data_IF_520484983374
#
_entry.id   IF_520484983374
#
_cell.length_a   1.000
_cell.length_b   1.000
_cell.length_c   1.000
_cell.angle_alpha   90.00
_cell.angle_beta   90.00
_cell.angle_gamma   90.00
#
_symmetry.space_group_name_H-M   'P 1'
#
loop_
_entity.id
_entity.type
_entity.pdbx_description
1 polymer ?
#
# COMPACT_ATOMS: atom_id res chain seq x y z
N UNK A 1 -10.33 51.89 -63.76
CA UNK A 1 -11.40 52.20 -62.89
C UNK A 1 -12.14 51.02 -62.94
N UNK A 2 -12.99 50.34 -61.33
CA UNK A 2 -13.41 49.61 -60.64
C UNK A 2 -13.28 47.58 -61.31
N UNK A 3 -12.37 47.24 -60.36
CA UNK A 3 -13.23 46.72 -58.94
C UNK A 3 -13.77 45.94 -58.78
N UNK A 4 -14.07 44.58 -58.72
CA UNK A 4 -14.94 43.43 -58.11
C UNK A 4 -13.96 42.06 -57.72
N UNK A 5 -14.83 42.23 -55.88
CA UNK A 5 -13.96 41.21 -55.07
C UNK A 5 -15.14 39.45 -56.20
N UNK A 6 -13.80 39.13 -55.65
CA UNK A 6 -14.50 37.46 -54.85
C UNK A 6 -13.62 36.93 -53.51
N UNK A 7 -14.17 36.87 -52.67
CA UNK A 7 -13.47 36.62 -50.74
C UNK A 7 -13.91 35.21 -51.01
N UNK A 8 -13.18 34.12 -50.84
CA UNK A 8 -12.95 32.73 -50.49
C UNK A 8 -12.67 32.83 -49.37
N UNK A 9 -13.52 31.97 -48.16
CA UNK A 9 -13.90 31.91 -46.75
C UNK A 9 -12.37 30.92 -46.42
N UNK A 10 -11.51 31.45 -45.88
CA UNK A 10 -10.44 30.47 -44.96
C UNK A 10 -11.52 30.43 -43.41
N UNK A 11 -12.47 29.33 -43.38
CA UNK A 11 -12.97 28.98 -42.35
C UNK A 11 -12.07 27.84 -41.51
N UNK A 12 -11.14 28.91 -40.88
CA UNK A 12 -10.24 28.22 -39.37
C UNK A 12 -11.69 27.81 -38.81
N UNK A 13 -11.44 26.24 -38.93
CA UNK A 13 -12.32 25.80 -37.75
C UNK A 13 -11.39 25.70 -36.57
N UNK A 14 -11.70 26.53 -35.56
CA UNK A 14 -11.52 26.50 -34.20
C UNK A 14 -12.02 25.62 -33.80
N UNK A 15 -11.02 24.34 -33.60
CA UNK A 15 -11.90 23.41 -32.76
C UNK A 15 -11.59 23.22 -31.17
N UNK A 16 -12.50 24.18 -30.35
CA UNK A 16 -12.42 24.13 -29.00
C UNK A 16 -11.60 22.83 -28.07
N UNK A 17 -10.47 23.59 -28.11
CA UNK A 17 -9.26 22.59 -27.06
C UNK A 17 -10.06 22.71 -25.79
N UNK A 18 -11.11 23.14 -25.48
CA UNK A 18 -11.85 22.44 -23.87
C UNK A 18 -12.67 21.44 -24.29
N UNK A 19 -13.56 21.51 -25.12
CA UNK A 19 -14.62 20.43 -25.30
C UNK A 19 -13.89 19.40 -25.55
N UNK A 20 -12.78 19.05 -26.57
CA UNK A 20 -11.90 17.89 -26.69
C UNK A 20 -11.41 17.44 -25.31
N UNK A 21 -11.18 18.44 -24.12
CA UNK A 21 -10.55 17.78 -22.96
C UNK A 21 -11.59 17.45 -22.02
N UNK A 22 -12.72 17.89 -22.50
CA UNK A 22 -13.63 17.23 -20.81
C UNK A 22 -13.70 16.14 -21.38
N UNK A 23 -14.04 15.41 -22.63
CA UNK A 23 -14.88 14.71 -23.19
C UNK A 23 -13.61 13.20 -23.00
N UNK A 24 -12.24 13.77 -22.96
CA UNK A 24 -11.57 12.94 -22.85
C UNK A 24 -10.97 12.43 -21.34
N UNK A 25 -11.21 13.09 -20.47
CA UNK A 25 -11.28 13.10 -18.53
C UNK A 25 -13.30 12.33 -18.44
N UNK A 26 -13.89 12.47 -19.06
CA UNK A 26 -14.89 11.51 -18.75
C UNK A 26 -15.09 10.19 -19.33
N UNK A 27 -14.18 9.77 -20.76
CA UNK A 27 -13.54 8.59 -21.21
C UNK A 27 -12.70 7.73 -20.18
N UNK A 28 -11.89 8.65 -19.54
CA UNK A 28 -10.82 8.39 -18.91
C UNK A 28 -11.40 7.68 -17.50
N UNK A 29 -12.34 8.88 -16.83
CA UNK A 29 -13.54 8.22 -15.69
C UNK A 29 -14.29 7.13 -15.56
N UNK A 30 -14.79 7.12 -16.83
CA UNK A 30 -15.53 5.74 -17.61
C UNK A 30 -14.94 4.98 -17.78
N UNK A 31 -13.51 4.60 -18.24
CA UNK A 31 -12.76 3.52 -18.45
C UNK A 31 -11.90 3.07 -17.05
N UNK A 32 -11.57 4.32 -15.98
CA UNK A 32 -11.37 4.24 -14.52
C UNK A 32 -12.08 3.16 -13.82
N UNK A 33 -13.69 3.88 -14.31
CA UNK A 33 -14.90 3.16 -13.32
C UNK A 33 -15.12 1.97 -14.22
N UNK A 34 -15.18 1.35 -15.19
CA UNK A 34 -14.93 0.26 -15.73
C UNK A 34 -14.12 -0.53 -15.71
N UNK A 35 -11.96 0.05 -15.54
CA UNK A 35 -11.61 -0.80 -14.98
C UNK A 35 -11.22 -0.68 -13.61
N UNK A 36 -11.74 -0.06 -12.22
CA UNK A 36 -11.86 -0.31 -11.27
C UNK A 36 -13.15 -1.84 -10.94
N UNK A 37 -14.35 -1.57 -12.29
CA UNK A 37 -15.20 -1.98 -11.60
C UNK A 37 -14.74 -4.03 -11.94
N UNK A 38 -13.98 -3.75 -13.36
CA UNK A 38 -13.42 -5.47 -13.41
C UNK A 38 -12.49 -5.69 -12.56
N UNK A 39 -11.56 -5.11 -12.00
CA UNK A 39 -10.35 -5.03 -10.88
C UNK A 39 -10.42 -5.24 -9.41
N UNK A 40 -11.97 -4.74 -9.77
CA UNK A 40 -12.03 -4.66 -8.33
C UNK A 40 -13.31 -5.67 -8.37
N UNK A 41 -13.87 -6.47 -9.29
CA UNK A 41 -14.36 -7.79 -9.75
C UNK A 41 -13.01 -8.85 -9.46
N UNK A 42 -11.78 -8.70 -10.06
CA UNK A 42 -10.86 -8.64 -9.54
C UNK A 42 -10.29 -9.41 -8.52
N UNK A 43 -9.90 -8.31 -7.69
CA UNK A 43 -9.42 -8.13 -6.21
C UNK A 43 -11.10 -8.64 -5.63
N UNK A 44 -11.75 -8.37 -5.96
CA UNK A 44 -13.53 -9.16 -4.92
C UNK A 44 -13.50 -10.75 -5.54
N UNK A 45 -12.98 -11.02 -6.91
CA UNK A 45 -12.68 -12.48 -7.10
C UNK A 45 -11.52 -13.32 -6.38
N UNK A 46 -10.60 -12.34 -6.37
CA UNK A 46 -9.35 -13.33 -5.46
C UNK A 46 -10.04 -13.22 -4.19
N UNK A 47 -10.41 -12.01 -3.54
CA UNK A 47 -11.07 -11.82 -2.08
C UNK A 47 -12.10 -13.10 -1.87
N UNK A 48 -12.69 -13.23 -2.87
CA UNK A 48 -14.26 -14.14 -2.49
C UNK A 48 -13.76 -15.78 -2.88
N UNK A 49 -12.24 -16.01 -3.96
CA UNK A 49 -11.95 -17.32 -4.14
C UNK A 49 -11.24 -17.32 -3.07
N UNK A 50 -10.50 -16.32 -2.23
CA UNK A 50 -9.98 -16.77 -1.17
C UNK A 50 -11.01 -16.82 0.12
N UNK A 51 -11.94 -16.31 0.32
CA UNK A 51 -13.39 -16.29 1.26
C UNK A 51 -13.71 -18.05 1.05
N UNK A 52 -13.75 -17.91 0.17
CA UNK A 52 -14.06 -19.55 -0.55
C UNK A 52 -13.62 -20.69 0.23
N UNK A 53 -12.37 -20.15 0.29
CA UNK A 53 -10.88 -21.43 0.18
C UNK A 53 -10.72 -21.25 2.03
N UNK A 54 -11.62 -19.92 2.96
CA UNK A 54 -11.46 -20.03 4.32
C UNK A 54 -12.89 -20.82 4.71
N UNK A 55 -13.74 -20.63 4.15
CA UNK A 55 -15.19 -20.73 4.56
C UNK A 55 -15.22 -22.68 3.93
N UNK A 56 -14.05 -23.34 4.10
CA UNK A 56 -13.97 -24.82 3.61
C UNK A 56 -13.86 -25.39 5.30
N UNK A 57 -14.35 -25.04 6.92
CA UNK A 57 -14.56 -25.61 7.88
C UNK A 57 -15.57 -25.18 8.66
N UNK A 58 -16.76 -25.89 8.44
CA UNK A 58 -17.69 -26.48 9.38
C UNK A 58 -18.79 -25.42 10.07
N UNK A 59 -20.19 -25.83 10.36
CA UNK A 59 -21.06 -24.95 10.49
C UNK A 59 -21.09 -25.34 12.23
N UNK A 60 -21.84 -24.38 12.65
CA UNK A 60 -22.79 -24.44 13.58
C UNK A 60 -21.93 -23.87 14.79
N UNK A 61 -22.12 -22.68 15.43
CA UNK A 61 -22.04 -21.89 16.84
C UNK A 61 -22.57 -20.59 16.67
N UNK A 62 -23.44 -20.05 15.56
CA UNK A 62 -24.24 -18.53 15.39
C UNK A 62 -25.46 -18.25 16.31
N UNK A 63 -25.86 -19.29 17.13
CA UNK A 63 -26.97 -18.46 17.96
C UNK A 63 -27.16 -18.79 19.40
N UNK A 64 -26.30 -19.01 20.20
CA UNK A 64 -26.25 -19.37 21.69
C UNK A 64 -25.10 -17.73 22.08
N UNK A 65 -24.98 -17.12 21.54
CA UNK A 65 -24.05 -15.76 22.85
C UNK A 65 -25.03 -14.77 22.49
N UNK A 66 -26.32 -15.15 21.42
CA UNK A 66 -27.08 -13.57 21.56
C UNK A 66 -28.10 -13.00 22.70
N UNK A 67 -28.31 -14.28 24.01
CA UNK A 67 -28.90 -14.49 24.79
C UNK A 67 -28.09 -14.29 26.36
N UNK A 68 -26.90 -14.19 26.22
CA UNK A 68 -26.10 -13.80 27.33
C UNK A 68 -25.68 -12.11 27.56
N UNK A 69 -26.37 -11.55 26.30
CA UNK A 69 -25.63 -9.95 26.63
C UNK A 69 -26.68 -9.27 27.38
N UNK A 70 -28.20 -9.79 27.78
CA UNK A 70 -29.15 -8.88 28.57
C UNK A 70 -29.57 -9.01 30.14
N UNK A 71 -28.06 -9.22 30.84
CA UNK A 71 -27.64 -9.31 32.10
C UNK A 71 -27.11 -8.29 32.54
N UNK A 72 -27.46 -7.26 32.86
CA UNK A 72 -27.54 -6.52 33.40
C UNK A 72 -25.91 -5.99 33.97
N UNK A 73 -25.28 -4.46 33.52
CA UNK A 73 -24.25 -3.85 34.43
C UNK A 73 -24.37 -2.28 34.02
N UNK A 74 -25.36 -1.52 34.69
CA UNK A 74 -25.68 -0.23 34.69
C UNK A 74 -24.18 0.72 35.28
N UNK A 75 -23.06 0.57 34.08
CA UNK A 75 -21.85 1.47 34.39
C UNK A 75 -22.39 3.22 34.25
N UNK A 76 -22.63 3.66 35.27
CA UNK A 76 -22.71 5.11 34.81
C UNK A 76 -21.20 5.99 34.17
N UNK A 77 -20.70 5.29 32.77
CA UNK A 77 -19.85 6.13 32.40
C UNK A 77 -19.95 7.72 32.14
N UNK A 78 -19.19 8.55 32.37
CA UNK A 78 -19.24 9.99 32.45
C UNK A 78 -19.64 10.37 30.72
N UNK A 79 -20.85 10.73 30.45
CA UNK A 79 -21.37 10.58 28.90
C UNK A 79 -20.09 11.68 28.05
N UNK A 80 -19.73 12.31 28.81
CA UNK A 80 -19.13 13.45 28.04
C UNK A 80 -17.45 12.44 27.58
N UNK A 81 -16.96 11.97 28.10
CA UNK A 81 -15.92 10.41 28.02
C UNK A 81 -16.52 9.61 26.81
N UNK A 82 -17.40 9.29 26.85
CA UNK A 82 -17.76 8.24 25.90
C UNK A 82 -18.28 8.89 24.58
N UNK A 83 -18.40 10.53 24.87
CA UNK A 83 -18.84 10.97 23.11
C UNK A 83 -17.14 11.38 22.64
N UNK A 84 -16.33 11.64 23.57
CA UNK A 84 -14.61 11.96 23.13
C UNK A 84 -14.11 10.49 22.45
N UNK A 85 -14.20 9.73 23.11
CA UNK A 85 -13.80 8.35 22.39
C UNK A 85 -14.48 7.82 21.37
N UNK A 86 -15.90 8.02 20.98
CA UNK A 86 -16.41 7.76 19.76
C UNK A 86 -15.61 8.75 18.37
N UNK A 87 -15.70 10.13 19.14
CA UNK A 87 -15.21 10.91 17.97
C UNK A 87 -13.30 10.23 17.49
N UNK A 88 -12.82 9.80 18.50
CA UNK A 88 -11.86 9.38 17.81
C UNK A 88 -11.64 8.36 17.30
N UNK A 89 -12.48 7.52 17.55
CA UNK A 89 -12.53 6.25 16.84
C UNK A 89 -13.18 6.38 15.30
N UNK A 90 -14.10 7.20 15.07
CA UNK A 90 -14.39 7.70 13.68
C UNK A 90 -13.51 8.59 12.95
N UNK A 91 -12.84 9.18 13.35
CA UNK A 91 -11.56 10.00 12.84
C UNK A 91 -10.17 8.58 12.58
N UNK A 92 -10.19 7.87 13.78
CA UNK A 92 -9.15 6.47 12.86
C UNK A 92 -9.66 5.87 12.16
N UNK A 93 -11.08 5.53 12.20
CA UNK A 93 -11.41 4.71 10.82
C UNK A 93 -11.71 5.57 9.32
N UNK A 94 -11.61 7.12 9.62
CA UNK A 94 -11.42 8.04 8.28
C UNK A 94 -10.07 7.94 7.58
N UNK A 95 -9.23 8.10 8.33
CA UNK A 95 -8.05 8.18 8.34
C UNK A 95 -7.43 6.80 7.44
N UNK A 96 -7.82 5.81 8.02
CA UNK A 96 -7.29 4.23 7.71
C UNK A 96 -7.80 4.04 6.56
N UNK A 97 -9.41 4.31 6.28
CA UNK A 97 -9.77 4.53 4.79
C UNK A 97 -9.61 5.32 3.70
N UNK A 98 -8.81 6.50 4.03
CA UNK A 98 -7.87 7.01 3.31
C UNK A 98 -6.99 6.69 2.90
N UNK A 99 -6.29 5.88 3.90
CA UNK A 99 -4.54 5.54 3.46
C UNK A 99 -5.01 4.48 2.48
N UNK A 100 -5.72 3.57 2.47
CA UNK A 100 -6.24 2.24 1.76
C UNK A 100 -6.74 2.81 0.47
N UNK A 101 -7.35 3.76 0.50
CA UNK A 101 -7.72 4.28 -1.02
C UNK A 101 -6.29 5.26 -1.66
N UNK A 102 -5.67 5.32 -0.89
CA UNK A 102 -3.96 6.45 -1.58
C UNK A 102 -3.50 5.09 -1.84
N UNK A 103 -2.77 4.33 -1.25
CA UNK A 103 -2.57 2.94 -1.59
C UNK A 103 -2.76 2.28 -2.73
N UNK A 104 -4.44 2.30 -3.14
CA UNK A 104 -4.44 1.99 -4.14
C UNK A 104 -4.54 2.61 -5.40
N UNK A 105 -4.35 4.42 -5.49
CA UNK A 105 -4.54 4.82 -6.28
C UNK A 105 -2.88 5.30 -7.05
N UNK A 106 -1.83 5.33 -6.11
CA UNK A 106 -0.66 5.02 -6.54
C UNK A 106 -0.32 3.91 -6.93
N UNK A 107 -0.62 2.71 -6.52
CA UNK A 107 -0.55 1.30 -7.03
C UNK A 107 -1.13 1.01 -8.46
N UNK A 108 -2.58 1.58 -8.76
CA UNK A 108 -3.38 1.48 -9.72
C UNK A 108 -2.43 2.68 -11.56
N UNK A 109 -2.05 3.45 -10.84
CA UNK A 109 -1.39 4.28 -11.76
C UNK A 109 -0.64 4.07 -12.12
N UNK A 110 0.47 3.55 -11.12
CA UNK A 110 1.97 3.10 -11.61
C UNK A 110 1.98 1.91 -12.26
N UNK A 111 1.12 0.65 -12.45
CA UNK A 111 0.31 -0.72 -12.98
C UNK A 111 0.26 -0.04 -14.29
N UNK A 112 -0.70 1.42 -14.65
CA UNK A 112 -1.15 1.59 -15.72
C UNK A 112 0.20 2.10 -16.23
N UNK A 113 0.80 2.64 -15.83
CA UNK A 113 1.79 3.40 -16.12
C UNK A 113 2.92 2.31 -16.60
N UNK A 114 3.39 0.82 -16.00
CA UNK A 114 4.13 0.03 -16.35
C UNK A 114 3.70 -0.59 -18.08
N UNK A 115 2.61 -0.67 -17.73
CA UNK A 115 1.47 -1.21 -18.85
C UNK A 115 2.12 -0.37 -20.47
N UNK A 116 1.49 0.45 -20.36
CA UNK A 116 2.01 1.41 -21.36
C UNK A 116 3.35 1.52 -21.82
N UNK A 117 4.29 1.26 -20.95
CA UNK A 117 5.65 1.47 -21.19
C UNK A 117 5.93 0.12 -21.84
N UNK A 118 5.14 -0.95 -21.70
CA UNK A 118 5.56 -2.95 -21.96
C UNK A 118 6.44 -3.63 -21.02
N UNK A 119 6.19 -4.80 -20.92
CA UNK A 119 7.07 -5.46 -19.94
C UNK A 119 7.89 -6.35 -20.71
N UNK A 120 8.14 -6.04 -21.95
CA UNK A 120 9.29 -6.24 -22.52
C UNK A 120 10.91 -6.31 -21.72
N UNK A 121 10.41 -5.17 -21.03
CA UNK A 121 12.02 -4.78 -20.42
C UNK A 121 12.16 -5.29 -19.17
N UNK A 122 12.68 -5.57 -18.72
CA UNK A 122 12.92 -6.10 -17.52
C UNK A 122 12.87 -4.66 -16.13
N UNK A 123 13.29 -3.53 -17.03
CA UNK A 123 13.40 -2.47 -16.00
C UNK A 123 11.88 -1.78 -15.78
N UNK A 124 10.46 -2.51 -16.34
CA UNK A 124 9.17 -2.56 -16.31
C UNK A 124 9.28 -3.20 -14.95
N UNK A 125 9.52 -4.29 -15.46
CA UNK A 125 8.92 -6.08 -14.11
C UNK A 125 9.82 -4.76 -12.81
N UNK A 126 10.99 -4.46 -12.97
CA UNK A 126 11.68 -3.83 -11.96
C UNK A 126 10.72 -3.13 -10.90
N UNK A 127 10.11 -1.65 -11.72
CA UNK A 127 9.05 -0.64 -11.17
C UNK A 127 7.39 -1.30 -10.30
N UNK A 128 7.42 -2.51 -11.79
CA UNK A 128 6.16 -2.89 -10.68
C UNK A 128 6.23 -3.84 -9.85
N UNK A 129 7.16 -4.46 -9.38
CA UNK A 129 7.01 -5.83 -8.66
C UNK A 129 7.60 -5.00 -7.47
N UNK A 130 8.16 -3.88 -7.44
CA UNK A 130 8.81 -2.79 -6.39
C UNK A 130 8.04 -2.29 -5.80
N UNK A 131 6.93 -1.71 -6.49
CA UNK A 131 5.69 -1.05 -6.05
C UNK A 131 4.87 -1.93 -5.16
N UNK A 132 4.66 -2.78 -6.09
CA UNK A 132 3.14 -4.09 -5.44
C UNK A 132 3.98 -4.56 -3.85
N UNK A 133 5.28 -4.75 -4.16
CA UNK A 133 5.54 -5.04 -2.97
C UNK A 133 5.94 -3.95 -1.79
N UNK A 134 6.39 -3.07 -1.86
CA UNK A 134 6.67 -1.68 -1.00
C UNK A 134 5.67 -1.15 -0.20
N UNK A 135 4.68 -0.50 -1.66
CA UNK A 135 3.63 0.16 -1.63
C UNK A 135 2.66 -0.61 -1.31
N UNK A 136 1.91 -1.41 -1.76
CA UNK A 136 0.71 -2.02 -1.44
C UNK A 136 0.48 -3.19 -0.63
N UNK A 137 1.36 -4.45 -0.82
CA UNK A 137 1.43 -5.42 0.02
C UNK A 137 1.94 -5.11 1.45
N UNK A 138 3.31 -4.79 2.10
CA UNK A 138 3.90 -4.34 2.89
C UNK A 138 3.00 -3.12 3.66
N UNK A 139 2.66 -2.19 2.90
CA UNK A 139 1.88 -1.01 3.62
C UNK A 139 0.24 -1.94 4.02
N UNK A 140 -0.31 -2.72 3.74
CA UNK A 140 -1.44 -3.71 3.49
C UNK A 140 -1.00 -4.03 4.76
N UNK A 141 -0.29 -4.67 4.64
CA UNK A 141 0.10 -6.16 5.92
C UNK A 141 0.37 -5.03 6.90
N UNK A 142 1.09 -4.43 6.97
CA UNK A 142 1.10 -3.50 8.11
C UNK A 142 -0.16 -2.59 8.81
N UNK A 143 -1.06 -2.29 7.78
CA UNK A 143 -1.95 -1.73 7.95
C UNK A 143 -3.35 -2.73 8.93
N UNK A 144 -3.02 -3.62 8.51
CA UNK A 144 -3.97 -4.92 8.79
C UNK A 144 -3.84 -5.41 10.46
N UNK A 145 -2.74 -4.77 10.95
CA UNK A 145 -1.95 -5.05 12.09
C UNK A 145 -2.79 -4.11 13.08
N UNK A 146 -3.45 -2.81 12.33
CA UNK A 146 -3.50 -1.63 13.20
C UNK A 146 -5.51 -1.93 13.84
N UNK A 147 -5.15 -1.39 15.11
CA UNK A 147 -6.13 -1.80 16.03
C UNK A 147 -8.11 -0.78 15.61
N UNK A 148 -7.19 0.17 15.32
CA UNK A 148 -8.41 0.67 14.46
C UNK A 148 -9.11 0.81 12.90
N UNK A 149 -8.22 -0.34 12.42
CA UNK A 149 -8.70 -0.97 10.98
C UNK A 149 -9.98 -1.01 11.29
N UNK A 150 -11.39 -0.69 10.82
CA UNK A 150 -12.56 -0.76 10.55
C UNK A 150 -12.58 -2.42 9.99
N UNK A 151 -12.16 -2.89 8.80
CA UNK A 151 -11.98 -3.60 8.31
C UNK A 151 -11.46 -4.88 8.52
N UNK A 152 -10.69 -4.63 9.48
CA UNK A 152 -10.11 -6.28 10.03
C UNK A 152 -10.39 -6.25 11.74
N UNK A 153 -11.70 -5.60 12.39
CA UNK A 153 -12.24 -5.29 13.51
C UNK A 153 -12.70 -6.55 13.92
N UNK A 154 -13.55 -7.28 13.23
CA UNK A 154 -14.09 -8.98 13.16
C UNK A 154 -13.39 -9.94 13.34
N UNK A 155 -11.95 -9.80 12.85
CA UNK A 155 -10.66 -10.90 12.38
C UNK A 155 -9.97 -10.63 14.24
N UNK A 156 -10.04 -11.89 14.58
CA UNK A 156 -8.95 -12.66 15.87
C UNK A 156 -7.47 -11.92 15.35
N UNK A 157 -6.74 -11.56 16.42
CA UNK A 157 -5.11 -11.41 16.38
C UNK A 157 -4.31 -12.54 16.18
N UNK A 158 -4.81 -13.35 16.03
CA UNK A 158 -4.31 -14.59 15.94
C UNK A 158 -4.62 -14.78 13.80
N UNK A 159 -5.68 -14.48 13.65
CA UNK A 159 -5.74 -14.24 11.93
C UNK A 159 -5.29 -13.59 11.36
N UNK A 160 -5.25 -11.85 12.30
CA UNK A 160 -4.54 -10.80 11.27
C UNK A 160 -3.19 -11.12 11.64
N UNK A 161 -2.49 -11.91 12.32
CA UNK A 161 -1.27 -12.33 12.43
C UNK A 161 -0.63 -12.86 11.54
N UNK A 162 -1.70 -14.08 10.83
CA UNK A 162 -1.48 -15.12 9.84
C UNK A 162 -1.67 -14.41 8.80
N UNK A 163 -2.68 -13.59 8.46
CA UNK A 163 -2.67 -12.87 6.91
C UNK A 163 -1.51 -11.86 6.82
N UNK A 164 -1.07 -11.04 7.90
CA UNK A 164 0.15 -10.49 8.39
C UNK A 164 1.52 -11.11 7.42
N UNK A 165 1.96 -12.05 8.33
CA UNK A 165 3.15 -12.90 7.98
C UNK A 165 3.02 -13.07 5.85
N UNK A 166 1.99 -13.51 5.70
CA UNK A 166 1.80 -14.38 4.50
C UNK A 166 1.97 -13.13 3.76
N UNK A 167 1.03 -12.36 3.55
CA UNK A 167 1.51 -11.11 2.69
C UNK A 167 2.55 -10.19 2.65
N UNK A 168 3.27 -10.42 3.49
CA UNK A 168 4.67 -10.08 4.13
C UNK A 168 5.30 -10.68 3.35
N UNK A 169 5.23 -11.68 3.36
CA UNK A 169 6.44 -12.94 2.53
C UNK A 169 5.95 -12.37 1.34
N UNK A 170 5.19 -12.63 0.72
CA UNK A 170 4.94 -12.27 -0.78
C UNK A 170 5.48 -10.82 -1.42
N UNK A 171 5.01 -9.60 -0.48
CA UNK A 171 5.26 -8.78 -0.86
C UNK A 171 6.86 -8.58 -0.94
N UNK A 172 8.02 -8.94 0.24
CA UNK A 172 9.37 -9.53 -0.04
C UNK A 172 9.74 -9.98 -1.08
N UNK A 173 8.81 -11.50 -1.24
CA UNK A 173 9.40 -11.96 -2.83
C UNK A 173 9.35 -11.17 -3.60
N UNK A 174 8.45 -10.29 -4.24
CA UNK A 174 7.76 -9.36 -4.92
C UNK A 174 8.95 -8.22 -5.18
N UNK A 175 9.49 -7.69 -3.96
CA UNK A 175 10.51 -6.83 -4.10
C UNK A 175 12.09 -7.37 -4.46
N UNK A 176 12.19 -8.70 -3.77
CA UNK A 176 13.37 -9.34 -4.38
C UNK A 176 13.73 -9.92 -5.49
N UNK A 177 12.58 -10.10 -6.33
CA UNK A 177 12.31 -10.59 -7.70
C UNK A 177 12.61 -9.20 -8.40
N UNK A 178 11.90 -8.05 -8.28
CA UNK A 178 11.72 -6.97 -8.77
C UNK A 178 13.53 -6.33 -9.16
N UNK A 179 13.99 -5.97 -7.75
CA UNK A 179 15.54 -6.06 -7.84
C UNK A 179 16.55 -7.09 -8.19
N UNK A 180 16.17 -8.00 -8.27
CA UNK A 180 17.21 -9.33 -9.35
C UNK A 180 16.91 -8.98 -10.73
N UNK A 181 15.75 -8.78 -11.07
CA UNK A 181 15.85 -8.25 -12.41
C UNK A 181 16.74 -6.97 -13.00
N UNK A 182 16.60 -6.07 -12.11
CA UNK A 182 17.41 -4.68 -12.17
C UNK A 182 18.37 -5.01 -12.28
N UNK A 183 18.90 -5.55 -11.26
CA UNK A 183 20.63 -6.31 -11.29
C UNK A 183 21.06 -6.66 -12.63
N UNK A 184 20.81 -7.99 -13.15
CA UNK A 184 20.26 -8.49 -14.30
C UNK A 184 20.64 -7.73 -15.10
N UNK A 185 19.60 -6.62 -15.13
CA UNK A 185 19.77 -5.71 -16.72
C UNK A 185 20.68 -5.07 -16.73
N UNK A 186 21.02 -4.34 -15.71
CA UNK A 186 22.18 -3.65 -15.35
C UNK A 186 23.59 -4.37 -16.28
N UNK A 187 23.60 -5.35 -15.60
CA UNK A 187 24.61 -6.25 -15.54
C UNK A 187 24.84 -6.68 -17.52
N UNK A 188 23.69 -6.46 -17.86
CA UNK A 188 23.91 -7.22 -19.39
C UNK A 188 23.97 -6.01 -20.36
N UNK A 189 23.84 -4.21 -19.76
CA UNK A 189 23.63 -3.37 -20.09
C UNK A 189 25.30 -2.40 -19.77
N UNK A 190 25.98 -3.28 -19.41
CA UNK A 190 27.16 -2.54 -19.07
C UNK A 190 27.23 -1.62 -18.53
N UNK A 191 26.26 -0.73 -18.03
CA UNK A 191 25.69 0.28 -17.16
C UNK A 191 26.15 0.19 -15.49
N UNK A 192 26.76 1.74 -15.36
CA UNK A 192 27.11 1.64 -13.63
C UNK A 192 25.64 0.79 -12.65
N UNK A 193 26.17 0.21 -11.93
CA UNK A 193 25.72 -0.36 -10.74
C UNK A 193 25.68 0.85 -9.79
N UNK A 194 24.43 0.81 -9.24
CA UNK A 194 24.31 1.46 -7.69
C UNK A 194 24.69 2.75 -7.72
N UNK A 195 24.98 3.52 -8.85
CA UNK A 195 25.80 4.95 -8.31
C UNK A 195 24.31 6.35 -8.23
N UNK A 196 23.25 6.02 -8.39
CA UNK A 196 22.37 6.88 -7.88
C UNK A 196 21.32 6.85 -6.63
N UNK A 197 21.06 7.71 -6.05
CA UNK A 197 20.85 7.82 -4.87
C UNK A 197 19.58 6.78 -4.34
N UNK A 198 18.76 6.43 -5.43
CA UNK A 198 17.39 5.51 -5.46
C UNK A 198 18.12 4.45 -5.03
N UNK A 199 19.01 3.96 -5.96
CA UNK A 199 19.49 2.10 -5.99
C UNK A 199 20.57 2.26 -5.04
N UNK A 200 21.02 3.30 -4.10
CA UNK A 200 21.51 3.23 -2.51
C UNK A 200 20.68 2.94 -2.00
N UNK A 201 19.32 3.74 -1.58
CA UNK A 201 18.44 3.89 -0.72
C UNK A 201 17.75 2.50 -0.84
N UNK A 202 17.41 1.98 -2.10
CA UNK A 202 17.04 0.67 -2.47
C UNK A 202 17.78 -0.55 -1.98
N UNK A 203 19.01 -0.50 -1.88
CA UNK A 203 19.91 -1.82 -1.27
C UNK A 203 20.03 -1.85 -0.40
N UNK A 204 20.41 -0.68 0.25
CA UNK A 204 19.70 -0.60 1.95
C UNK A 204 18.54 -0.81 2.66
N UNK A 205 17.37 -0.55 1.57
CA UNK A 205 16.64 -1.27 1.93
C UNK A 205 16.08 -2.57 2.23
N UNK A 206 17.04 -3.15 0.98
CA UNK A 206 17.06 -4.71 0.73
C UNK A 206 17.44 -5.42 1.63
N UNK A 207 18.70 -5.12 2.56
CA UNK A 207 19.37 -5.32 3.18
C UNK A 207 18.64 -5.44 4.43
N UNK A 208 17.92 -4.20 4.97
CA UNK A 208 17.13 -4.30 6.11
C UNK A 208 15.60 -5.16 5.64
N UNK A 209 15.46 -5.63 4.31
CA UNK A 209 14.51 -6.34 4.03
C UNK A 209 15.01 -7.76 4.42
N UNK A 210 15.73 -8.06 4.52
CA UNK A 210 16.38 -9.80 4.77
C UNK A 210 16.43 -9.75 6.57
N UNK A 211 17.25 -8.37 6.87
CA UNK A 211 17.20 -8.73 8.58
C UNK A 211 15.89 -8.97 9.08
N UNK A 212 14.59 -7.98 8.34
CA UNK A 212 13.42 -7.91 9.22
C UNK A 212 12.42 -9.41 8.54
N UNK A 213 12.89 -10.24 7.51
CA UNK A 213 12.17 -11.37 7.21
C UNK A 213 12.72 -12.19 8.59
N UNK A 214 14.33 -12.63 8.58
CA UNK A 214 14.52 -12.93 9.62
C UNK A 214 14.21 -12.69 11.21
N UNK A 215 13.70 -11.67 11.57
CA UNK A 215 13.16 -11.45 12.56
C UNK A 215 11.59 -11.28 12.75
N UNK A 216 11.13 -11.56 11.67
CA UNK A 216 9.87 -11.84 11.87
C UNK A 216 9.65 -13.50 12.06
N UNK A 217 10.46 -14.23 11.70
CA UNK A 217 10.31 -15.38 11.13
C UNK A 217 10.60 -15.99 12.97
N UNK A 218 11.68 -15.31 13.86
CA UNK A 218 12.20 -15.06 14.91
C UNK A 218 10.92 -15.21 15.81
N UNK A 219 10.43 -14.02 15.75
CA UNK A 219 9.03 -13.40 16.42
C UNK A 219 8.14 -14.27 16.25
N UNK A 220 7.94 -15.06 15.23
CA UNK A 220 6.90 -16.13 15.21
C UNK A 220 6.67 -17.35 15.89
N UNK A 221 7.96 -17.82 16.00
CA UNK A 221 8.59 -18.91 16.47
C UNK A 221 9.17 -18.82 18.16
N UNK A 222 8.49 -17.02 18.61
CA UNK A 222 9.08 -16.92 19.62
C UNK A 222 9.03 -17.46 20.96
N UNK A 223 7.76 -18.28 20.58
CA UNK A 223 6.85 -19.05 21.86
C UNK A 223 7.96 -20.58 22.27
N UNK A 224 8.42 -21.16 21.14
CA UNK A 224 9.38 -21.82 20.77
C UNK A 224 11.05 -21.38 21.45
N UNK A 225 11.62 -20.24 21.27
CA UNK A 225 12.44 -19.67 20.89
C UNK A 225 12.83 -18.92 22.00
N UNK A 226 11.64 -19.04 23.20
CA UNK A 226 11.18 -18.49 24.71
C UNK A 226 12.61 -18.96 25.84
N UNK A 227 13.33 -20.06 25.23
CA UNK A 227 14.47 -20.80 26.11
C UNK A 227 15.58 -20.06 25.61
N UNK A 228 15.80 -19.82 24.68
CA UNK A 228 17.47 -18.87 24.17
C UNK A 228 16.60 -17.06 24.36
N UNK A 229 15.98 -16.38 23.92
CA UNK A 229 15.71 -14.94 23.57
C UNK A 229 14.21 -14.98 24.21
N UNK A 230 14.22 -13.92 25.08
CA UNK A 230 12.96 -13.17 25.52
C UNK A 230 12.06 -12.82 24.84
N UNK A 231 10.83 -13.11 24.19
CA UNK A 231 9.82 -12.85 23.41
C UNK A 231 9.52 -11.44 23.07
N UNK A 232 9.82 -10.70 24.36
CA UNK A 232 9.47 -9.24 23.65
C UNK A 232 11.04 -8.72 23.40
N UNK A 233 12.08 -9.24 23.44
CA UNK A 233 13.18 -8.82 22.17
C UNK A 233 13.01 -8.91 20.85
N UNK A 234 12.53 -10.11 20.63
CA UNK A 234 12.64 -10.51 19.22
C UNK A 234 11.43 -9.98 18.28
N UNK A 235 10.33 -9.43 19.35
CA UNK A 235 9.05 -8.66 18.45
C UNK A 235 9.68 -7.59 18.56
N UNK A 236 10.25 -6.75 19.37
CA UNK A 236 10.97 -5.34 19.27
C UNK A 236 11.92 -5.30 18.11
N UNK A 237 12.94 -5.84 17.87
CA UNK A 237 13.68 -6.00 17.02
C UNK A 237 12.95 -6.17 15.88
N UNK A 238 12.10 -7.16 15.27
CA UNK A 238 11.08 -6.87 14.16
C UNK A 238 10.20 -5.86 14.01
N UNK A 239 9.54 -4.75 14.76
CA UNK A 239 8.92 -3.80 14.68
C UNK A 239 10.31 -2.57 14.47
N UNK A 240 11.15 -2.69 14.90
CA UNK A 240 12.39 -1.37 14.39
C UNK A 240 13.02 -1.94 13.20
N UNK A 241 13.58 -3.27 12.66
CA UNK A 241 13.77 -4.08 11.38
C UNK A 241 12.98 -3.44 10.48
N UNK A 242 11.49 -3.89 10.85
CA UNK A 242 10.62 -3.91 9.76
C UNK A 242 10.14 -2.37 9.10
N UNK A 243 10.07 -1.59 10.14
CA UNK A 243 9.39 -0.22 10.20
C UNK A 243 10.78 0.81 9.06
N UNK A 244 12.24 -0.08 9.88
CA UNK A 244 13.37 1.17 8.75
C UNK A 244 13.24 0.58 7.67
N UNK A 245 12.91 -0.78 7.29
CA UNK A 245 13.08 -1.57 5.98
C UNK A 245 11.64 -0.55 5.16
N UNK A 246 10.13 -0.95 5.66
CA UNK A 246 9.10 0.10 5.18
C UNK A 246 9.53 1.34 4.70
N UNK A 247 9.93 2.40 5.70
CA UNK A 247 10.13 3.44 5.12
C UNK A 247 11.31 3.31 4.13
N UNK A 248 12.45 3.08 4.25
CA UNK A 248 13.39 3.14 3.04
C UNK A 248 12.75 2.16 2.31
N UNK A 249 11.91 1.46 1.84
CA UNK A 249 11.59 0.95 0.68
C UNK A 249 10.63 1.81 -0.34
N UNK A 250 9.56 3.22 1.17
CA UNK A 250 9.33 3.89 0.26
C UNK A 250 9.75 5.58 0.22
N UNK A 251 10.95 5.07 0.58
CA UNK A 251 11.83 6.76 0.34
C UNK A 251 12.12 6.05 -0.87
N UNK A 252 13.19 5.16 -1.60
CA UNK A 252 13.03 4.88 -3.12
C UNK A 252 11.89 4.58 -3.90
N UNK A 253 11.06 4.83 -3.54
CA UNK A 253 9.66 4.84 -4.31
C UNK A 253 9.42 6.33 -4.97
N UNK A 254 9.42 6.99 -3.30
CA UNK A 254 9.86 8.55 -4.10
C UNK A 254 10.78 9.18 -4.81
N UNK A 255 11.86 8.57 -4.70
CA UNK A 255 12.85 8.87 -5.43
C UNK A 255 12.94 8.05 -6.66
N UNK A 256 12.24 7.62 -7.20
CA UNK A 256 11.73 6.67 -8.53
C UNK A 256 10.78 7.66 -9.18
N UNK A 257 10.19 8.10 -8.94
CA UNK A 257 9.29 8.93 -9.23
C UNK A 257 10.14 10.43 -10.47
N UNK A 258 11.32 10.83 -9.44
CA UNK A 258 12.03 11.42 -10.39
C UNK A 258 12.76 10.60 -11.40
N UNK A 259 12.59 9.30 -11.96
CA UNK A 259 13.05 8.71 -12.96
C UNK A 259 12.67 8.67 -14.74
N UNK A 260 13.13 8.55 -15.23
CA UNK A 260 12.56 9.24 -16.49
C UNK A 260 11.30 8.37 -16.81
N UNK A 261 11.03 7.01 -16.67
CA UNK A 261 9.66 6.08 -16.99
C UNK A 261 8.19 7.72 -16.21
N UNK A 262 9.01 7.98 -15.36
CA UNK A 262 7.42 8.95 -15.08
C UNK A 262 7.51 10.36 -15.72
N UNK A 263 9.00 11.20 -15.52
CA UNK A 263 9.33 12.77 -16.27
C UNK A 263 8.35 12.27 -17.66
N UNK A 264 8.46 10.78 -18.73
CA UNK A 264 8.05 10.93 -19.74
C UNK A 264 6.83 10.37 -20.19
N UNK A 265 5.62 9.85 -18.82
CA UNK A 265 4.76 9.87 -19.68
C UNK A 265 3.66 10.33 -18.47
N UNK A 266 3.77 11.05 -17.47
CA UNK A 266 3.27 11.66 -16.57
C UNK A 266 3.65 13.45 -16.76
N UNK A 267 2.33 13.95 -16.39
CA UNK A 267 2.69 15.35 -16.27
C UNK A 267 3.17 15.91 -14.72
N UNK A 268 3.89 16.59 -14.10
CA UNK A 268 4.35 17.24 -13.03
C UNK A 268 3.80 17.27 -12.13
N UNK A 269 2.20 17.43 -12.08
CA UNK A 269 1.20 17.70 -11.22
C UNK A 269 1.09 16.15 -10.68
N UNK A 270 0.69 14.93 -12.08
CA UNK A 270 0.63 13.79 -11.39
C UNK A 270 1.67 12.75 -10.58
N UNK A 271 2.77 13.96 -10.98
CA UNK A 271 4.57 12.97 -10.30
C UNK A 271 3.99 13.52 -8.95
N UNK A 272 3.84 14.84 -8.59
CA UNK A 272 3.58 15.67 -7.46
C UNK A 272 2.47 14.99 -6.40
N UNK A 273 1.46 14.40 -7.07
CA UNK A 273 0.32 13.59 -6.71
C UNK A 273 0.83 12.22 -5.93
N UNK A 274 1.40 11.78 -6.77
CA UNK A 274 1.75 10.51 -6.39
C UNK A 274 3.23 10.74 -5.19
N UNK A 275 3.58 11.68 -5.17
CA UNK A 275 5.15 11.69 -4.47
C UNK A 275 4.04 12.11 -2.77
N UNK A 276 3.25 13.17 -2.85
CA UNK A 276 2.57 13.55 -1.63
C UNK A 276 1.65 12.13 -1.43
N UNK A 277 0.71 11.41 -1.97
CA UNK A 277 0.05 10.46 -1.24
C UNK A 277 0.95 8.99 -0.74
N UNK A 278 2.24 9.21 -1.64
CA UNK A 278 3.15 8.31 -0.73
C UNK A 278 3.58 8.28 0.17
N UNK A 279 3.94 9.80 0.29
CA UNK A 279 4.61 10.21 1.88
C UNK A 279 3.24 9.73 2.78
N UNK A 280 2.16 10.71 2.80
CA UNK A 280 0.69 10.54 3.32
C UNK A 280 0.42 9.21 3.64
N UNK A 281 1.00 8.39 2.70
CA UNK A 281 0.50 6.30 3.34
C UNK A 281 1.93 6.16 3.50
N UNK A 282 2.98 5.85 3.84
CA UNK A 282 4.05 6.45 4.86
C UNK A 282 3.58 6.55 6.21
N UNK A 283 3.47 8.08 6.42
CA UNK A 283 3.24 8.53 7.64
C UNK A 283 1.70 7.76 8.17
N UNK A 284 0.81 7.57 7.63
CA UNK A 284 -0.49 6.53 8.26
C UNK A 284 -0.08 5.90 8.39
N UNK A 285 0.28 4.63 7.47
CA UNK A 285 0.60 3.59 7.95
C UNK A 285 1.61 2.83 9.14
N UNK A 286 2.57 3.91 9.91
CA UNK A 286 3.39 4.09 10.77
C UNK A 286 3.09 4.33 11.87
N UNK A 287 1.39 5.30 11.53
CA UNK A 287 1.23 5.93 13.01
C UNK A 287 0.54 4.54 14.11
N UNK A 288 0.35 3.42 13.80
CA UNK A 288 -0.55 2.38 14.27
C UNK A 288 0.87 1.57 14.62
N UNK A 289 2.05 1.57 14.10
CA UNK A 289 3.65 0.83 14.54
C UNK A 289 4.11 1.34 15.68
N UNK A 290 4.29 2.88 15.38
CA UNK A 290 4.61 3.93 16.42
C UNK A 290 4.07 4.00 17.58
N UNK A 291 2.94 3.83 18.06
CA UNK A 291 2.04 3.62 18.94
C UNK A 291 2.32 2.10 19.93
N UNK A 292 2.32 1.14 19.17
CA UNK A 292 2.82 -0.45 19.24
C UNK A 292 4.08 -0.22 19.91
N UNK A 293 5.11 -0.05 19.21
CA UNK A 293 6.21 0.30 19.66
C UNK A 293 6.54 1.18 20.95
N UNK A 294 6.41 2.66 20.74
CA UNK A 294 6.20 3.18 22.40
C UNK A 294 5.88 2.33 23.73
N UNK A 295 4.57 1.58 23.78
CA UNK A 295 3.98 0.81 24.45
C UNK A 295 5.17 -0.33 25.01
N UNK A 296 5.61 -1.48 24.00
CA UNK A 296 6.28 -2.49 24.42
C UNK A 296 7.82 -1.58 24.86
N UNK A 297 8.06 -0.36 24.99
CA UNK A 297 9.38 -0.01 25.21
C UNK A 297 9.01 0.62 26.63
N UNK A 298 7.43 1.25 27.15
CA UNK A 298 7.00 1.26 28.52
C UNK A 298 7.09 0.33 29.04
N UNK A 299 6.67 -0.63 28.21
CA UNK A 299 6.47 -2.23 29.13
C UNK A 299 8.04 -2.83 29.90
N UNK A 300 9.27 -2.51 28.59
CA UNK A 300 10.78 -2.82 29.12
C UNK A 300 10.96 -1.71 29.94
N UNK A 301 10.48 -0.67 29.78
CA UNK A 301 11.22 0.45 31.27
C UNK A 301 10.78 0.22 33.06
N UNK A 302 9.70 -0.89 32.59
CA UNK A 302 9.34 -1.05 34.37
C UNK A 302 9.87 -2.42 34.81
#
# INVERSE_FOLDING_TARGET
MKSAHTSDQNSTVTMDRKSVTENEWFFMLDGIFNTINHTMIGVVCIYTSWLCWINGFDKLYTWHVFLTLIGNSTVTMDRKSVTENEWFFMLDGIFNTINHTMIGVVCIYTSWLCWINGFEKLYTWHVFLTLIGYHLLMAEGIVLLYSGNGWTQKLTHSHKRTVHWLIEVVGCTCCVVGIALEIYFRQSTNRRHFSSTHSIVGLISLVFLALTLVNGLMALFAADLRKRIRPIYSKLSHYLTGTVCYVLGMVAIVLAYEKKIYHQNTITEGITMMTVFTIAVTVLSMVGVVKTMYNQFKTLAK
#
